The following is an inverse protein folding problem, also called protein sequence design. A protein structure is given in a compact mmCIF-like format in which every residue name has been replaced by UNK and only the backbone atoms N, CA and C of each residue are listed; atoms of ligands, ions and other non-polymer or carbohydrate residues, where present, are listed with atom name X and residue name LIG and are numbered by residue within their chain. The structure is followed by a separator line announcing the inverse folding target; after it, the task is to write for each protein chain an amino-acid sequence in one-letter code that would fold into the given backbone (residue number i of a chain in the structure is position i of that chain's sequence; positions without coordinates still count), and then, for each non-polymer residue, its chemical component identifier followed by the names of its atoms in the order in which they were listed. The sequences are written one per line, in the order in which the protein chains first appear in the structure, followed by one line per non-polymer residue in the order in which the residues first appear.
data_IF_896290986920
#
_entry.id   IF_896290986920
#
_cell.length_a   1.000
_cell.length_b   1.000
_cell.length_c   1.000
_cell.angle_alpha   90.00
_cell.angle_beta   90.00
_cell.angle_gamma   90.00
#
_symmetry.space_group_name_H-M   'P 1'
#
loop_
_entity.id
_entity.type
_entity.pdbx_description
1 polymer ?
#
# COMPACT_ATOMS: atom_id res chain seq x y z
N UNK A 1 -18.19 -48.92 61.53
CA UNK A 1 -17.75 -49.04 59.97
C UNK A 1 -18.54 -48.33 59.25
N UNK A 2 -18.09 -46.84 58.83
CA UNK A 2 -18.96 -46.58 57.98
C UNK A 2 -17.47 -45.91 56.64
N UNK A 3 -18.06 -46.23 55.58
CA UNK A 3 -17.20 -45.98 54.44
C UNK A 3 -17.40 -44.67 53.56
N UNK A 4 -16.65 -43.64 53.76
CA UNK A 4 -17.14 -42.23 53.25
C UNK A 4 -16.34 -42.33 52.23
N UNK A 5 -17.26 -41.75 50.81
CA UNK A 5 -16.77 -41.41 49.78
C UNK A 5 -17.10 -40.20 49.44
N UNK A 6 -15.50 -39.80 49.04
CA UNK A 6 -14.98 -38.29 48.95
C UNK A 6 -15.42 -38.18 46.97
N UNK A 7 -16.29 -37.63 46.72
CA UNK A 7 -16.39 -37.42 44.92
C UNK A 7 -15.36 -35.92 44.62
N UNK A 8 -14.08 -36.35 44.13
CA UNK A 8 -12.97 -35.48 42.97
C UNK A 8 -14.25 -35.10 41.87
N UNK A 9 -14.68 -33.87 42.51
CA UNK A 9 -14.83 -32.68 41.24
C UNK A 9 -13.90 -32.50 40.34
N UNK A 10 -13.98 -33.00 39.22
CA UNK A 10 -12.86 -31.75 38.24
C UNK A 10 -13.59 -30.63 37.52
N UNK A 11 -12.76 -29.83 38.05
CA UNK A 11 -13.30 -28.29 37.08
C UNK A 11 -12.52 -28.36 35.98
N UNK A 12 -13.57 -28.57 34.90
CA UNK A 12 -12.46 -28.42 33.75
C UNK A 12 -12.58 -26.63 33.55
N UNK A 13 -11.38 -26.14 33.41
CA UNK A 13 -11.47 -24.99 33.23
C UNK A 13 -10.83 -24.56 31.40
N UNK A 14 -12.18 -23.52 30.98
CA UNK A 14 -12.08 -23.76 29.87
C UNK A 14 -11.30 -22.42 29.28
N UNK A 15 -10.18 -22.42 28.25
CA UNK A 15 -9.28 -21.89 27.67
C UNK A 15 -10.21 -20.15 27.29
N UNK A 16 -9.50 -18.94 27.68
CA UNK A 16 -10.28 -18.19 27.40
C UNK A 16 -9.31 -17.85 26.25
N UNK A 17 -9.58 -17.85 25.01
CA UNK A 17 -8.85 -17.54 23.75
C UNK A 17 -9.16 -16.19 23.48
N UNK A 18 -8.26 -15.29 23.88
CA UNK A 18 -7.49 -14.00 23.86
C UNK A 18 -7.62 -13.87 22.03
N UNK A 19 -8.66 -13.23 21.62
CA UNK A 19 -8.66 -12.95 20.26
C UNK A 19 -7.64 -11.65 20.13
N UNK A 20 -6.58 -11.88 19.29
CA UNK A 20 -5.70 -10.94 19.08
C UNK A 20 -5.89 -9.25 18.53
N UNK A 21 -6.62 -8.39 18.31
CA UNK A 21 -7.12 -7.22 17.87
C UNK A 21 -5.64 -7.04 17.02
N UNK A 22 -5.81 -7.26 15.23
CA UNK A 22 -4.78 -6.98 14.85
C UNK A 22 -5.03 -5.57 14.23
N UNK A 23 -4.00 -4.33 14.61
CA UNK A 23 -3.82 -2.64 14.58
C UNK A 23 -3.59 -2.88 13.19
N UNK A 24 -4.52 -2.05 12.47
CA UNK A 24 -4.17 -1.85 10.86
C UNK A 24 -2.62 -1.39 10.39
N UNK A 25 -1.88 -2.53 9.78
CA UNK A 25 -0.58 -2.40 9.47
C UNK A 25 -0.10 -0.53 9.32
N UNK A 26 -1.03 0.31 8.83
CA UNK A 26 -0.10 1.80 8.35
C UNK A 26 0.15 2.56 9.43
N UNK A 27 -0.88 2.02 11.03
CA UNK A 27 -0.64 2.69 12.33
C UNK A 27 0.65 2.58 13.00
N UNK A 28 1.39 2.00 12.63
CA UNK A 28 2.57 1.32 13.10
C UNK A 28 3.94 1.64 12.11
N UNK A 29 4.01 1.85 10.94
CA UNK A 29 5.09 2.38 9.94
C UNK A 29 5.61 3.89 10.53
N UNK A 30 6.74 3.57 10.63
CA UNK A 30 7.61 4.89 10.17
C UNK A 30 7.62 5.40 9.07
N UNK A 31 7.93 6.97 8.91
CA UNK A 31 7.77 7.48 7.71
C UNK A 31 9.39 7.38 7.31
N UNK A 32 9.97 7.54 5.92
CA UNK A 32 8.89 7.31 5.14
C UNK A 32 8.65 6.07 4.82
N UNK A 33 7.29 5.77 4.03
CA UNK A 33 6.48 4.59 3.19
C UNK A 33 5.65 4.56 2.45
N UNK A 34 5.74 3.53 1.71
CA UNK A 34 5.11 3.63 0.77
C UNK A 34 3.42 3.31 0.85
N UNK A 35 2.37 4.62 0.25
CA UNK A 35 1.02 3.97 0.68
C UNK A 35 -0.17 3.97 -0.58
N UNK A 36 -1.50 4.13 -0.70
CA UNK A 36 -1.97 3.91 -2.08
C UNK A 36 -2.90 5.00 -1.79
N UNK A 37 -4.11 5.60 -2.64
CA UNK A 37 -4.95 5.90 -2.38
C UNK A 37 -6.39 5.10 -2.32
N UNK A 38 -6.97 5.19 -1.65
CA UNK A 38 -8.13 3.88 -1.32
C UNK A 38 -9.58 5.28 -1.78
N UNK A 39 -9.64 5.96 -2.11
CA UNK A 39 -10.99 6.37 -2.07
C UNK A 39 -11.10 6.93 -3.48
N UNK A 40 -12.50 6.87 -4.06
CA UNK A 40 -12.34 7.41 -5.36
C UNK A 40 -12.18 9.25 -5.49
N UNK A 41 -12.31 9.87 -5.02
CA UNK A 41 -12.08 11.22 -4.32
C UNK A 41 -10.84 11.61 -3.12
N UNK A 42 -9.82 11.64 -3.05
CA UNK A 42 -9.03 11.83 -2.20
C UNK A 42 -8.63 13.63 -2.16
N UNK A 43 -8.70 14.58 -1.03
CA UNK A 43 -7.92 15.41 -1.15
C UNK A 43 -6.91 15.89 -0.15
N UNK A 44 -5.96 16.54 -0.89
CA UNK A 44 -4.82 16.94 -0.18
C UNK A 44 -4.85 18.33 0.03
N UNK A 45 -4.10 18.94 1.13
CA UNK A 45 -4.33 20.14 1.73
C UNK A 45 -3.21 20.65 2.15
N UNK A 46 -3.16 21.86 2.50
CA UNK A 46 -1.47 22.73 2.85
C UNK A 46 -1.60 22.03 3.94
N UNK A 47 -2.30 21.68 4.99
CA UNK A 47 -2.04 21.63 6.49
C UNK A 47 -2.61 20.28 7.12
N UNK A 48 -2.60 19.92 7.99
CA UNK A 48 -3.07 18.50 8.99
C UNK A 48 -4.22 19.01 9.34
N UNK A 49 -5.44 19.67 8.58
CA UNK A 49 -6.62 19.75 9.11
C UNK A 49 -7.93 19.86 8.09
N UNK A 50 -8.92 19.80 8.31
CA UNK A 50 -10.15 19.57 7.45
C UNK A 50 -10.06 21.77 7.15
N UNK A 51 -9.72 22.64 8.11
CA UNK A 51 -9.87 23.83 7.84
C UNK A 51 -8.87 24.25 6.76
N UNK A 52 -7.36 23.62 6.50
CA UNK A 52 -6.42 23.85 5.83
C UNK A 52 -7.43 23.99 4.17
N UNK A 53 -6.86 24.90 3.32
CA UNK A 53 -6.81 24.97 2.08
C UNK A 53 -6.56 23.93 1.23
N UNK A 54 -7.82 23.16 0.29
CA UNK A 54 -7.43 21.59 -0.70
C UNK A 54 -6.81 22.59 -1.47
N UNK A 55 -5.60 21.74 -2.06
CA UNK A 55 -4.52 21.89 -3.07
C UNK A 55 -4.87 21.67 -4.28
N UNK A 56 -5.06 19.92 -4.13
CA UNK A 56 -5.40 18.96 -5.06
C UNK A 56 -6.29 17.77 -4.60
N UNK A 57 -7.56 17.84 -5.59
CA UNK A 57 -8.74 16.60 -5.77
C UNK A 57 -7.89 15.29 -6.53
N UNK A 58 -7.75 14.20 -5.98
CA UNK A 58 -7.28 13.04 -6.91
C UNK A 58 -8.96 12.18 -6.72
N UNK A 59 -8.88 11.61 -7.83
CA UNK A 59 -9.83 11.51 -8.85
C UNK A 59 -9.43 9.76 -9.53
N UNK A 60 -8.22 9.19 -8.41
CA UNK A 60 -7.99 7.90 -9.10
C UNK A 60 -7.40 7.00 -7.81
N UNK A 61 -8.22 6.19 -7.87
CA UNK A 61 -7.77 4.87 -6.72
C UNK A 61 -6.30 4.61 -6.48
N UNK A 62 -6.03 4.03 -6.14
CA UNK A 62 -5.01 3.31 -5.68
C UNK A 62 -3.47 3.68 -6.47
N UNK A 63 -3.64 5.29 -6.51
CA UNK A 63 -2.85 5.99 -6.62
C UNK A 63 -1.38 5.92 -5.73
N UNK A 64 0.08 5.49 -6.25
CA UNK A 64 0.60 5.73 -4.75
C UNK A 64 0.89 6.86 -4.44
N UNK A 65 1.27 6.95 -3.11
CA UNK A 65 2.07 8.08 -2.69
C UNK A 65 2.89 7.50 -1.64
N UNK A 66 4.33 8.45 -1.65
CA UNK A 66 4.56 8.49 -0.34
C UNK A 66 4.84 9.14 1.09
N UNK A 67 4.83 8.70 1.84
CA UNK A 67 3.94 9.25 3.06
C UNK A 67 5.83 9.90 4.16
N UNK A 68 5.67 11.05 4.21
CA UNK A 68 7.02 11.84 4.17
C UNK A 68 7.24 11.80 5.95
N UNK A 69 5.63 12.15 6.67
CA UNK A 69 5.26 12.40 8.39
C UNK A 69 4.08 12.28 8.15
N UNK A 70 4.05 12.13 9.47
CA UNK A 70 2.42 11.78 10.28
C UNK A 70 2.01 12.85 11.53
N UNK A 71 0.84 13.35 11.46
CA UNK A 71 0.08 14.11 12.42
C UNK A 71 -0.89 13.72 12.91
N UNK A 72 -1.63 13.40 13.91
CA UNK A 72 -2.92 12.46 14.31
C UNK A 72 -3.24 11.45 13.47
N UNK A 73 -4.22 11.78 12.98
CA UNK A 73 -4.91 11.23 11.81
C UNK A 73 -4.59 11.98 10.49
N UNK A 74 -3.51 12.58 9.91
CA UNK A 74 -2.69 13.05 8.92
C UNK A 74 -1.87 12.53 8.59
N UNK A 75 -1.62 12.52 7.40
CA UNK A 75 -0.16 11.82 6.69
C UNK A 75 -0.25 13.12 5.49
N UNK A 76 1.57 13.23 6.53
CA UNK A 76 1.92 14.09 4.96
C UNK A 76 2.48 13.54 3.63
N UNK A 77 2.27 13.88 2.40
CA UNK A 77 2.15 12.78 1.26
C UNK A 77 2.97 13.61 0.18
N UNK A 78 3.47 12.79 -0.41
CA UNK A 78 4.40 13.07 -2.23
C UNK A 78 3.92 12.40 -2.84
N UNK A 79 3.07 12.80 -4.05
CA UNK A 79 2.33 12.32 -5.44
C UNK A 79 3.85 12.24 -6.42
N UNK A 80 3.33 11.46 -7.25
CA UNK A 80 4.83 10.86 -8.80
C UNK A 80 5.29 12.14 -9.34
N UNK A 81 4.75 13.37 -9.03
CA UNK A 81 4.42 14.70 -9.58
C UNK A 81 5.50 15.15 -8.51
N UNK A 82 5.71 14.62 -7.55
CA UNK A 82 6.63 15.51 -6.41
C UNK A 82 5.71 16.66 -5.81
N UNK A 83 4.46 16.88 -5.63
CA UNK A 83 3.64 17.78 -4.81
C UNK A 83 3.41 17.05 -3.79
N UNK A 84 3.61 17.53 -2.97
CA UNK A 84 3.61 17.38 -1.52
C UNK A 84 2.29 18.34 -0.42
N UNK A 85 2.07 17.73 0.47
CA UNK A 85 0.34 18.04 1.43
C UNK A 85 0.16 17.17 2.51
N UNK A 86 -0.82 17.64 3.15
CA UNK A 86 -1.73 16.31 3.95
C UNK A 86 -2.94 15.70 3.32
N UNK A 87 -2.97 14.89 3.88
CA UNK A 87 -3.96 13.87 3.17
C UNK A 87 -4.38 13.08 4.36
N UNK A 88 -6.01 13.14 4.81
CA UNK A 88 -5.75 12.12 6.03
C UNK A 88 -6.04 11.18 6.16
N UNK A 89 -5.61 9.97 7.10
CA UNK A 89 -5.11 8.82 6.86
C UNK A 89 -6.36 7.61 6.25
N UNK A 90 -7.54 8.09 6.58
CA UNK A 90 -8.40 6.73 6.35
C UNK A 90 -8.71 6.78 4.28
N UNK A 91 -8.03 7.93 3.97
CA UNK A 91 -8.07 7.68 2.46
C UNK A 91 -7.26 7.08 1.52
N UNK A 92 -6.27 6.38 2.71
CA UNK A 92 -4.99 5.89 2.67
C UNK A 92 -4.73 4.17 2.40
N UNK A 93 -4.88 3.63 1.76
CA UNK A 93 -4.20 1.70 2.06
C UNK A 93 -3.25 1.40 2.42
N UNK A 94 -2.70 0.62 2.98
CA UNK A 94 -1.25 -0.44 3.01
C UNK A 94 -1.30 -0.71 1.70
N UNK A 95 -2.22 -0.87 0.72
CA UNK A 95 -1.85 -1.96 -0.54
C UNK A 95 -0.86 -1.11 -1.04
N UNK A 96 0.20 -1.78 -1.51
CA UNK A 96 1.91 -1.22 -2.73
C UNK A 96 0.94 -1.34 -3.81
N UNK A 97 0.92 -0.01 -4.15
CA UNK A 97 0.76 0.39 -5.76
C UNK A 97 2.08 0.79 -6.45
N UNK A 98 2.41 0.65 -7.69
CA UNK A 98 2.72 1.72 -8.83
C UNK A 98 2.25 2.47 -9.81
N UNK A 99 3.13 3.67 -9.87
CA UNK A 99 2.46 4.00 -11.69
C UNK A 99 3.67 4.11 -12.30
N UNK A 100 3.12 3.30 -13.40
CA UNK A 100 4.26 3.72 -14.88
C UNK A 100 5.06 4.96 -14.73
N UNK A 101 6.19 5.40 -15.09
CA UNK A 101 6.55 6.48 -15.53
C UNK A 101 7.57 6.54 -17.18
N UNK A 102 7.32 7.65 -17.36
CA UNK A 102 8.12 8.18 -18.82
C UNK A 102 7.29 9.17 -19.58
N UNK A 103 8.27 9.26 -20.29
CA UNK A 103 7.47 10.45 -21.25
C UNK A 103 6.22 9.91 -22.03
N UNK A 104 5.44 11.05 -22.09
CA UNK A 104 4.37 11.04 -22.98
C UNK A 104 4.30 10.23 -24.83
N UNK A 105 4.00 9.23 -24.62
CA UNK A 105 3.91 8.21 -25.91
C UNK A 105 5.24 7.20 -25.29
N UNK A 106 5.60 7.53 -24.85
CA UNK A 106 6.81 6.15 -24.51
C UNK A 106 5.88 4.81 -23.33
N UNK A 107 5.92 4.13 -24.50
CA UNK A 107 5.31 2.77 -23.89
C UNK A 107 6.61 1.51 -22.77
N UNK A 108 5.95 1.36 -21.81
CA UNK A 108 6.89 0.24 -20.51
C UNK A 108 6.64 -0.96 -21.20
N UNK A 109 7.20 -1.96 -21.30
CA UNK A 109 7.16 -3.10 -21.76
C UNK A 109 6.68 -4.14 -20.50
N UNK A 110 6.03 -4.64 -19.89
CA UNK A 110 6.04 -6.36 -19.54
C UNK A 110 6.04 -7.69 -19.67
N UNK A 111 6.93 -8.07 -18.75
CA UNK A 111 7.44 -9.10 -19.55
C UNK A 111 6.91 -10.64 -18.86
N UNK A 112 7.34 -11.75 -18.95
CA UNK A 112 6.51 -13.05 -18.68
C UNK A 112 7.69 -13.70 -17.32
N UNK A 113 8.74 -13.00 -17.81
CA UNK A 113 9.89 -13.19 -16.22
C UNK A 113 10.47 -12.30 -15.93
N UNK A 114 11.14 -12.09 -15.04
CA UNK A 114 12.15 -10.57 -14.47
C UNK A 114 13.49 -10.89 -15.51
N UNK A 115 13.06 -10.85 -16.10
CA UNK A 115 14.68 -10.26 -17.32
C UNK A 115 14.73 -9.98 -18.72
N UNK A 116 15.68 -9.14 -19.06
CA UNK A 116 15.26 -8.37 -20.07
C UNK A 116 14.98 -9.04 -21.79
N UNK A 117 15.73 -9.85 -21.63
CA UNK A 117 15.29 -11.10 -22.90
C UNK A 117 13.96 -12.29 -22.69
N UNK A 118 13.16 -11.69 -21.58
CA UNK A 118 12.10 -12.74 -21.30
C UNK A 118 10.90 -11.96 -22.65
N UNK A 119 10.17 -12.73 -22.88
CA UNK A 119 9.06 -12.42 -23.97
C UNK A 119 8.38 -11.45 -23.10
N UNK A 120 8.24 -10.24 -24.01
CA UNK A 120 6.88 -9.68 -23.85
C UNK A 120 5.42 -10.03 -24.16
N UNK A 121 5.04 -9.65 -22.24
CA UNK A 121 3.40 -10.20 -22.76
C UNK A 121 2.16 -9.51 -22.98
N UNK A 122 2.41 -7.97 -22.65
CA UNK A 122 1.82 -6.31 -23.04
C UNK A 122 2.79 -5.61 -22.59
N UNK A 123 1.86 -3.94 -22.80
CA UNK A 123 2.75 -2.83 -22.67
C UNK A 123 1.69 -2.26 -21.66
N UNK A 124 2.33 -1.11 -20.96
CA UNK A 124 1.64 -0.56 -20.47
C UNK A 124 2.52 1.22 -20.84
N UNK A 125 1.27 2.36 -20.64
CA UNK A 125 1.41 3.76 -20.99
C UNK A 125 2.00 4.26 -19.83
N UNK A 126 2.70 5.43 -19.53
CA UNK A 126 2.86 6.31 -18.02
C UNK A 126 1.57 6.49 -18.09
N UNK A 127 1.65 6.74 -16.66
CA UNK A 127 0.46 6.97 -15.78
C UNK A 127 -0.45 5.47 -15.21
N UNK A 128 -0.06 4.33 -16.03
CA UNK A 128 -1.02 3.13 -15.63
C UNK A 128 -0.64 2.79 -14.38
N UNK A 129 -1.82 2.36 -13.89
CA UNK A 129 -1.28 1.98 -11.89
C UNK A 129 -1.83 0.78 -11.85
N UNK A 130 -0.89 -0.24 -10.92
CA UNK A 130 -0.99 -1.52 -10.77
C UNK A 130 -0.42 -1.67 -9.33
N UNK A 131 -1.21 -2.78 -8.70
CA UNK A 131 -0.71 -3.23 -7.54
C UNK A 131 0.74 -4.29 -7.79
N UNK A 132 1.49 -3.89 -6.72
CA UNK A 132 2.92 -4.62 -6.84
C UNK A 132 2.57 -5.74 -6.37
N UNK A 133 3.45 -6.72 -6.08
CA UNK A 133 2.86 -8.15 -4.95
C UNK A 133 4.13 -8.57 -5.41
N UNK A 134 5.26 -8.34 -5.85
CA UNK A 134 6.72 -8.60 -5.76
C UNK A 134 7.88 -8.05 -6.75
N UNK A 135 8.91 -7.66 -6.06
CA UNK A 135 10.04 -7.02 -6.92
C UNK A 135 11.44 -7.94 -6.12
N UNK A 136 11.88 -7.85 -7.10
CA UNK A 136 13.31 -8.62 -7.42
C UNK A 136 14.05 -8.50 -8.57
N UNK A 137 15.48 -8.15 -8.14
CA UNK A 137 16.75 -8.10 -9.16
C UNK A 137 16.45 -6.91 -10.25
N UNK A 138 15.63 -5.73 -9.56
CA UNK A 138 15.57 -4.59 -10.83
C UNK A 138 14.09 -4.86 -11.05
N UNK A 139 13.28 -6.05 -10.92
CA UNK A 139 12.04 -6.23 -11.57
C UNK A 139 10.83 -6.17 -11.19
N UNK A 140 9.80 -5.64 -10.94
CA UNK A 140 8.29 -5.79 -10.10
C UNK A 140 7.18 -6.32 -10.95
N UNK A 141 6.36 -7.36 -10.13
CA UNK A 141 5.77 -8.07 -10.80
C UNK A 141 4.35 -7.24 -10.60
N UNK A 142 3.75 -6.52 -11.64
CA UNK A 142 2.97 -5.41 -11.53
C UNK A 142 1.49 -5.77 -11.82
N UNK A 143 0.13 -5.97 -11.38
CA UNK A 143 -1.01 -6.66 -11.41
C UNK A 143 -1.97 -4.88 -11.83
N UNK A 144 -2.29 -5.23 -12.95
CA UNK A 144 -3.31 -3.96 -14.20
C UNK A 144 -4.39 -4.62 -13.65
N UNK A 145 -5.58 -4.58 -12.90
CA UNK A 145 -6.98 -5.32 -13.09
C UNK A 145 -6.49 -6.69 -13.65
N UNK A 146 -5.67 -7.81 -12.54
CA UNK A 146 -5.61 -8.58 -13.33
C UNK A 146 -4.43 -9.07 -14.39
N UNK A 147 -4.19 -8.60 -15.24
CA UNK A 147 -3.24 -8.61 -15.95
C UNK A 147 -1.77 -8.29 -15.18
N UNK A 148 -0.84 -9.47 -15.07
CA UNK A 148 0.32 -9.09 -14.49
C UNK A 148 1.44 -9.42 -15.87
N UNK A 149 2.37 -8.81 -15.29
CA UNK A 149 3.54 -8.98 -16.00
C UNK A 149 4.98 -8.26 -15.38
N UNK A 150 5.87 -8.65 -15.30
CA UNK A 150 6.75 -8.22 -14.55
C UNK A 150 7.64 -6.86 -15.81
N UNK A 151 7.48 -5.72 -14.79
CA UNK A 151 8.44 -4.45 -15.43
C UNK A 151 9.30 -4.33 -14.54
N UNK A 152 10.25 -3.47 -15.58
CA UNK A 152 11.77 -2.64 -14.99
C UNK A 152 11.32 -2.19 -13.48
N UNK A 153 11.94 -1.90 -12.81
CA UNK A 153 12.08 -1.18 -11.36
C UNK A 153 12.10 0.29 -11.79
N UNK A 154 12.90 1.25 -12.83
CA UNK A 154 13.10 2.37 -13.13
C UNK A 154 11.68 3.02 -13.96
N UNK A 155 11.24 1.93 -14.53
CA UNK A 155 9.68 1.83 -14.97
C UNK A 155 8.71 2.58 -14.02
N UNK A 156 8.82 2.43 -13.02
CA UNK A 156 7.71 2.91 -12.16
C UNK A 156 8.01 3.75 -11.08
N UNK A 157 7.14 4.01 -10.22
CA UNK A 157 7.45 4.88 -9.28
C UNK A 157 6.57 4.20 -8.33
N UNK A 158 6.67 4.46 -7.01
CA UNK A 158 6.17 3.46 -5.58
C UNK A 158 6.64 2.47 -5.05
N UNK A 159 7.90 1.85 -5.38
CA UNK A 159 8.83 1.02 -4.95
C UNK A 159 9.67 1.18 -4.62
N UNK A 160 10.26 2.45 -4.92
CA UNK A 160 12.07 2.63 -4.65
C UNK A 160 12.50 2.24 -2.80
N UNK A 161 13.04 2.21 -2.63
CA UNK A 161 13.68 1.64 -1.36
C UNK A 161 13.81 3.07 -0.62
N UNK A 162 12.89 3.20 0.48
CA UNK A 162 12.86 4.42 0.90
C UNK A 162 14.64 4.60 2.48
N UNK A 163 14.84 5.72 2.07
CA UNK A 163 16.30 5.94 2.58
C UNK A 163 15.63 5.96 4.23
#
# INVERSE_FOLDING_TARGET
MGKSNSKHLLSLGLPILMAATATPAMAQQEPPYWASIDEPEARMRTGPSTEYPTMWIYKRERLPVKILARYKAWRKVEDPDGAQGWMHARLLSATQTAVVVGDKGQVQVLRSKPAADAKVIWRAQPGVVGKITQCENGWCLLDVTGRRGYIAQDAIWGDEPLK
#
